data_IF_288541928476
#
_entry.id   IF_288541928476
#
_cell.length_a   1.000
_cell.length_b   1.000
_cell.length_c   1.000
_cell.angle_alpha   90.00
_cell.angle_beta   90.00
_cell.angle_gamma   90.00
#
_symmetry.space_group_name_H-M   'P 1'
#
loop_
_entity.id
_entity.type
_entity.pdbx_description
1 polymer ?
#
# COMPACT_ATOMS: atom_id res chain seq x y z
N UNK A 1 11.25 -16.34 2.65
CA UNK A 1 12.46 -15.19 2.64
C UNK A 1 13.29 -16.10 3.09
N UNK A 2 14.07 -16.41 2.23
CA UNK A 2 15.34 -17.94 1.48
C UNK A 2 16.18 -17.98 2.98
N UNK A 3 15.55 -18.63 3.93
CA UNK A 3 16.95 -19.38 4.78
C UNK A 3 17.58 -20.60 4.01
N UNK A 4 18.58 -20.28 3.48
CA UNK A 4 19.63 -21.90 3.33
C UNK A 4 21.05 -20.97 3.38
N UNK A 5 21.96 -22.52 3.99
CA UNK A 5 23.06 -22.06 4.77
C UNK A 5 24.24 -21.92 3.31
N UNK A 6 25.01 -21.16 3.39
CA UNK A 6 25.96 -20.47 2.20
C UNK A 6 27.31 -21.65 2.62
N UNK A 7 28.08 -22.08 1.75
CA UNK A 7 29.40 -23.21 1.30
C UNK A 7 30.24 -22.53 0.44
N UNK A 8 31.32 -22.13 1.58
CA UNK A 8 32.19 -21.39 0.88
C UNK A 8 33.33 -22.77 -0.03
N UNK A 9 33.80 -22.57 -0.95
CA UNK A 9 34.72 -23.32 -1.35
C UNK A 9 35.92 -21.99 -2.26
N UNK A 10 37.30 -22.45 -1.19
CA UNK A 10 38.24 -21.25 -1.62
C UNK A 10 39.81 -21.06 -1.08
N UNK A 11 41.00 -21.74 -1.58
CA UNK A 11 41.91 -21.55 -1.16
C UNK A 11 42.28 -20.98 0.44
N UNK A 12 43.21 -22.07 1.21
CA UNK A 12 43.23 -21.84 2.22
C UNK A 12 43.78 -20.64 3.04
N UNK A 13 44.28 -19.25 3.09
CA UNK A 13 43.84 -17.83 3.51
C UNK A 13 42.84 -17.28 3.03
N UNK A 14 42.64 -17.09 2.21
CA UNK A 14 40.84 -16.76 1.37
C UNK A 14 39.70 -17.43 2.10
N UNK A 15 39.76 -18.64 2.67
CA UNK A 15 39.11 -19.51 3.59
C UNK A 15 38.88 -18.78 4.88
N UNK A 16 39.68 -18.97 5.04
CA UNK A 16 40.04 -18.12 6.52
C UNK A 16 39.33 -16.81 6.70
N UNK A 17 39.47 -15.80 6.10
CA UNK A 17 38.88 -14.44 6.20
C UNK A 17 37.23 -14.57 5.68
N UNK A 18 36.62 -15.19 4.77
CA UNK A 18 35.56 -15.18 4.74
C UNK A 18 34.79 -16.17 6.04
N UNK A 19 35.54 -17.78 6.56
CA UNK A 19 34.81 -18.39 7.15
C UNK A 19 34.46 -17.70 8.30
N UNK A 20 35.50 -16.78 8.74
CA UNK A 20 35.46 -16.02 9.95
C UNK A 20 34.05 -14.48 9.60
N UNK A 21 34.08 -14.08 8.94
CA UNK A 21 33.79 -12.71 7.95
C UNK A 21 31.94 -12.93 7.92
N UNK A 22 31.48 -13.99 7.04
CA UNK A 22 30.45 -14.49 6.51
C UNK A 22 29.47 -14.87 7.46
N UNK A 23 29.69 -15.50 8.77
CA UNK A 23 28.71 -15.98 10.00
C UNK A 23 28.49 -14.00 10.72
N UNK A 24 29.48 -13.33 10.72
CA UNK A 24 29.54 -12.23 10.98
C UNK A 24 28.38 -11.45 10.53
N UNK A 25 28.03 -11.44 9.41
CA UNK A 25 27.40 -10.69 8.41
C UNK A 25 26.16 -11.25 8.40
N UNK A 26 26.24 -12.80 8.46
CA UNK A 26 24.53 -12.91 8.74
C UNK A 26 23.98 -13.03 9.97
N UNK A 27 25.13 -12.83 10.76
CA UNK A 27 24.84 -12.66 12.27
C UNK A 27 23.95 -11.21 12.30
N UNK A 28 24.50 -9.90 11.39
CA UNK A 28 24.36 -8.91 11.81
C UNK A 28 22.81 -8.67 10.71
N UNK A 29 22.85 -9.55 9.65
CA UNK A 29 21.08 -10.03 9.40
C UNK A 29 20.41 -9.90 10.45
N UNK A 30 20.36 -11.68 11.17
CA UNK A 30 19.82 -11.99 12.03
C UNK A 30 19.56 -10.67 13.72
N UNK A 31 20.23 -9.98 13.63
CA UNK A 31 20.03 -9.24 14.82
C UNK A 31 19.49 -7.54 13.88
N UNK A 32 19.07 -7.98 12.45
CA UNK A 32 18.45 -6.75 11.96
C UNK A 32 19.20 -5.41 11.95
N UNK A 33 20.47 -5.45 11.86
CA UNK A 33 21.95 -4.39 11.83
C UNK A 33 22.13 -4.69 10.31
N UNK A 34 20.90 -3.98 9.37
CA UNK A 34 20.80 -4.13 8.19
C UNK A 34 22.01 -3.88 7.64
N UNK A 35 22.29 -1.82 7.80
CA UNK A 35 23.30 -1.44 7.51
C UNK A 35 24.51 -1.54 7.51
N UNK A 36 24.59 -2.57 9.16
CA UNK A 36 26.07 -3.02 9.29
C UNK A 36 26.44 -4.02 7.78
N UNK A 37 25.30 -5.36 7.91
CA UNK A 37 25.60 -6.17 7.35
C UNK A 37 25.98 -5.84 5.69
N UNK A 38 24.96 -4.74 5.10
CA UNK A 38 25.35 -4.36 4.10
C UNK A 38 26.96 -3.31 3.94
N UNK A 39 27.43 -2.87 4.72
CA UNK A 39 28.94 -2.30 4.23
C UNK A 39 30.19 -3.57 4.97
N UNK A 40 29.64 -4.70 5.79
CA UNK A 40 30.74 -5.88 6.00
C UNK A 40 30.57 -6.11 4.23
N UNK A 41 29.27 -6.54 4.12
CA UNK A 41 29.39 -7.80 2.62
C UNK A 41 30.09 -6.99 1.56
N UNK A 42 29.97 -5.23 1.33
CA UNK A 42 30.35 -4.28 0.53
C UNK A 42 31.75 -4.17 0.18
N UNK A 43 32.21 -4.28 1.10
CA UNK A 43 33.68 -4.30 1.35
C UNK A 43 34.38 -5.40 1.40
N UNK A 44 33.52 -6.30 1.52
CA UNK A 44 34.37 -7.70 1.21
C UNK A 44 34.27 -8.45 -0.35
N UNK A 45 32.94 -8.00 -0.89
CA UNK A 45 32.90 -8.10 -2.30
C UNK A 45 33.64 -6.91 -3.00
N UNK A 46 34.38 -6.42 -2.61
CA UNK A 46 35.33 -5.13 -3.10
C UNK A 46 36.43 -6.37 -3.37
N UNK A 47 36.96 -7.00 -2.06
CA UNK A 47 37.91 -7.66 -2.02
C UNK A 47 37.99 -8.85 -2.93
N UNK A 48 36.80 -9.51 -2.51
CA UNK A 48 35.91 -10.68 -3.73
C UNK A 48 35.45 -11.03 -4.47
N UNK A 49 35.63 -10.01 -5.59
CA UNK A 49 34.21 -10.04 -6.51
C UNK A 49 33.58 -11.18 -7.04
N UNK A 50 34.12 -12.12 -7.12
CA UNK A 50 33.77 -13.28 -7.40
C UNK A 50 32.75 -13.93 -7.20
N UNK A 51 32.73 -13.75 -5.30
CA UNK A 51 32.35 -14.66 -4.71
C UNK A 51 30.73 -14.30 -4.67
N UNK A 52 29.96 -15.53 -4.80
CA UNK A 52 28.54 -15.54 -4.86
C UNK A 52 27.91 -15.19 -3.58
N UNK A 53 28.41 -16.00 -2.76
CA UNK A 53 27.66 -15.59 -1.09
C UNK A 53 27.55 -14.87 -0.61
N UNK A 54 28.80 -13.46 -1.11
CA UNK A 54 28.85 -12.34 -0.86
C UNK A 54 27.68 -11.58 -1.70
N UNK A 55 27.63 -11.50 -2.49
CA UNK A 55 26.73 -11.37 -3.66
C UNK A 55 24.79 -11.08 -2.53
N UNK A 56 24.85 -12.60 -2.56
CA UNK A 56 23.22 -13.08 -1.69
C UNK A 56 23.46 -12.37 -1.07
N UNK A 57 24.46 -12.15 0.21
CA UNK A 57 24.25 -11.16 2.06
C UNK A 57 23.88 -10.08 1.52
N UNK A 58 24.78 -9.10 0.23
CA UNK A 58 24.73 -7.82 -0.05
C UNK A 58 23.34 -8.28 -0.34
N UNK A 59 22.55 -8.33 -1.05
CA UNK A 59 20.96 -8.72 -1.67
C UNK A 59 20.19 -9.01 -0.56
N UNK A 60 20.49 -9.99 0.62
CA UNK A 60 20.13 -9.79 1.48
C UNK A 60 19.26 -8.54 2.52
N UNK A 61 20.93 -7.76 2.76
CA UNK A 61 20.77 -6.72 3.82
C UNK A 61 20.32 -5.48 2.86
N UNK A 62 20.17 -5.11 1.84
CA UNK A 62 19.78 -4.44 1.29
C UNK A 62 17.84 -4.28 1.02
N UNK A 63 17.89 -5.68 0.66
CA UNK A 63 16.11 -6.05 1.12
C UNK A 63 15.89 -6.23 2.32
N UNK A 64 16.06 -6.76 2.99
CA UNK A 64 15.86 -6.47 4.63
C UNK A 64 16.03 -5.15 5.02
N UNK A 65 16.94 -4.33 4.49
CA UNK A 65 16.86 -2.99 4.76
C UNK A 65 16.41 -2.23 4.09
N UNK A 66 15.04 -2.63 3.10
CA UNK A 66 14.03 -1.87 2.40
C UNK A 66 14.44 -0.65 1.00
N UNK A 67 16.02 -1.26 1.05
CA UNK A 67 16.33 -0.67 -0.43
C UNK A 67 16.47 -1.68 -1.52
N UNK A 68 15.18 -2.04 -2.08
CA UNK A 68 14.59 -2.62 -2.69
C UNK A 68 15.47 -2.13 -4.95
N UNK A 69 15.12 -0.32 -4.62
CA UNK A 69 15.58 -0.26 -6.32
C UNK A 69 17.44 0.19 -6.08
N UNK A 70 18.49 -0.37 -4.89
CA UNK A 70 19.34 -0.44 -5.13
C UNK A 70 19.89 -1.86 -5.06
N UNK A 71 19.14 -2.97 -4.84
CA UNK A 71 18.55 -4.18 -4.67
C UNK A 71 18.87 -4.44 -6.26
N UNK A 72 17.89 -3.85 -6.81
CA UNK A 72 17.40 -4.06 -8.03
C UNK A 72 18.47 -4.33 -9.20
N UNK A 73 19.19 -2.58 -8.67
CA UNK A 73 20.03 -2.25 -9.54
C UNK A 73 21.72 -3.30 -9.50
N UNK A 74 21.62 -3.70 -8.20
CA UNK A 74 23.06 -4.86 -7.90
C UNK A 74 22.31 -6.32 -8.12
N UNK A 75 21.46 -6.65 -8.21
CA UNK A 75 20.91 -8.18 -9.27
C UNK A 75 21.27 -8.41 -10.12
N UNK A 76 20.90 -6.78 -11.05
CA UNK A 76 21.11 -6.53 -12.41
C UNK A 76 22.43 -6.50 -12.77
N UNK A 77 23.92 -5.93 -12.21
CA UNK A 77 24.37 -6.00 -12.44
C UNK A 77 25.11 -7.60 -12.16
N UNK A 78 25.30 -8.14 -11.42
CA UNK A 78 25.73 -9.35 -11.31
C UNK A 78 24.80 -10.36 -11.97
N UNK A 79 23.84 -10.37 -12.70
CA UNK A 79 23.34 -11.47 -13.84
C UNK A 79 24.12 -10.78 -15.67
N UNK A 80 24.81 -9.59 -15.62
CA UNK A 80 25.17 -8.98 -16.89
C UNK A 80 26.55 -10.36 -17.31
N UNK A 81 27.43 -10.86 -16.02
CA UNK A 81 28.35 -11.91 -16.09
C UNK A 81 27.69 -13.18 -15.76
N UNK A 82 26.63 -13.55 -15.15
CA UNK A 82 25.61 -14.47 -15.02
C UNK A 82 24.33 -14.66 -15.10
N UNK A 83 24.07 -14.58 -16.71
CA UNK A 83 22.41 -14.49 -16.70
C UNK A 83 21.63 -15.95 -16.45
N UNK A 84 22.19 -17.05 -16.15
CA UNK A 84 21.80 -18.31 -16.05
C UNK A 84 22.01 -19.02 -14.43
N UNK A 85 22.33 -17.72 -13.62
CA UNK A 85 21.92 -17.56 -12.19
C UNK A 85 21.20 -17.85 -11.37
N UNK A 86 20.63 -19.20 -11.13
CA UNK A 86 19.24 -19.22 -10.84
C UNK A 86 18.93 -18.29 -9.80
N UNK A 87 19.48 -18.61 -8.56
CA UNK A 87 19.35 -17.86 -7.59
C UNK A 87 18.86 -15.79 -7.34
N UNK A 88 19.79 -15.48 -8.47
CA UNK A 88 19.87 -14.37 -8.56
C UNK A 88 18.87 -14.11 -9.88
N UNK A 89 18.41 -15.13 -10.65
CA UNK A 89 16.83 -14.79 -11.18
C UNK A 89 15.44 -15.00 -10.03
N UNK A 90 15.79 -15.55 -9.12
CA UNK A 90 14.78 -15.76 -7.93
C UNK A 90 14.96 -14.45 -7.48
N UNK A 91 15.81 -13.65 -6.86
CA UNK A 91 15.74 -12.18 -6.33
C UNK A 91 15.17 -10.92 -7.26
N UNK A 92 15.91 -11.43 -8.36
CA UNK A 92 15.01 -10.50 -9.58
C UNK A 92 13.65 -10.46 -9.69
N UNK A 93 13.46 -11.83 -9.69
CA UNK A 93 11.64 -11.38 -9.89
C UNK A 93 10.53 -11.25 -9.12
N UNK A 94 11.50 -10.99 -7.58
CA UNK A 94 10.79 -10.57 -6.00
C UNK A 94 10.91 -9.18 -6.25
N UNK A 95 11.93 -8.51 -6.43
CA UNK A 95 12.41 -7.36 -7.45
C UNK A 95 11.57 -6.55 -8.40
N UNK A 96 10.99 -7.24 -9.16
CA UNK A 96 10.35 -6.75 -10.44
C UNK A 96 9.07 -6.65 -10.24
N UNK A 97 8.41 -7.56 -9.25
CA UNK A 97 7.03 -7.73 -8.87
C UNK A 97 7.11 -6.11 -8.05
N UNK A 98 8.08 -6.30 -7.11
CA UNK A 98 8.30 -5.44 -6.27
C UNK A 98 8.09 -3.59 -6.40
N UNK A 99 8.72 -3.58 -7.83
CA UNK A 99 8.74 -2.47 -8.88
C UNK A 99 7.54 -2.41 -9.55
N UNK A 100 6.25 -3.14 -9.57
CA UNK A 100 5.62 -2.89 -10.49
C UNK A 100 6.02 -3.17 -12.10
N UNK A 101 6.76 -4.03 -12.13
CA UNK A 101 7.47 -4.84 -13.41
C UNK A 101 7.27 -5.32 -14.19
N UNK A 102 5.68 -5.38 -14.13
CA UNK A 102 5.40 -7.12 -14.53
C UNK A 102 5.31 -7.83 -15.54
N UNK A 103 5.52 -7.13 -16.61
CA UNK A 103 6.17 -7.74 -17.65
C UNK A 103 7.21 -8.63 -17.77
N UNK A 104 8.17 -8.19 -17.26
CA UNK A 104 9.20 -8.64 -17.25
C UNK A 104 9.01 -9.64 -15.97
N UNK A 105 8.83 -9.42 -15.23
CA UNK A 105 8.68 -10.52 -14.13
C UNK A 105 7.68 -11.89 -14.60
N UNK A 106 6.80 -11.53 -15.58
CA UNK A 106 6.02 -12.90 -16.04
C UNK A 106 6.78 -13.34 -16.65
N UNK A 107 7.70 -12.86 -17.40
CA UNK A 107 8.38 -13.69 -18.63
C UNK A 107 9.45 -14.53 -17.99
N UNK A 108 10.50 -13.61 -16.60
CA UNK A 108 11.27 -14.69 -16.25
C UNK A 108 11.00 -15.60 -15.39
N UNK A 109 9.36 -15.13 -14.39
CA UNK A 109 8.64 -16.18 -13.39
C UNK A 109 8.29 -17.61 -14.83
N UNK A 110 7.49 -17.41 -15.71
CA UNK A 110 7.57 -18.42 -16.74
C UNK A 110 8.63 -19.48 -17.29
N UNK A 111 9.56 -18.45 -17.43
CA UNK A 111 11.16 -19.45 -17.48
C UNK A 111 11.55 -19.67 -16.24
N UNK A 112 11.65 -19.57 -14.99
CA UNK A 112 11.96 -20.32 -14.21
C UNK A 112 10.83 -21.53 -13.55
N UNK A 113 9.83 -21.15 -13.59
CA UNK A 113 8.59 -22.45 -14.10
C UNK A 113 9.07 -23.76 -14.74
N UNK A 114 9.71 -23.95 -15.72
CA UNK A 114 10.41 -24.58 -16.46
C UNK A 114 11.49 -25.29 -15.14
N UNK A 115 12.24 -24.52 -14.99
CA UNK A 115 13.64 -25.60 -14.40
C UNK A 115 13.08 -26.63 -13.24
N UNK A 116 14.21 -27.14 -12.78
CA UNK A 116 13.97 -27.99 -11.42
C UNK A 116 13.76 -27.02 -10.10
N UNK A 117 12.88 -26.90 -9.70
CA UNK A 117 12.47 -25.53 -8.19
C UNK A 117 12.59 -26.94 -7.12
N UNK A 118 13.05 -26.41 -5.78
CA UNK A 118 12.63 -27.20 -4.40
C UNK A 118 11.12 -26.82 -4.62
N UNK A 119 10.23 -27.40 -3.60
CA UNK A 119 9.15 -27.03 -3.25
C UNK A 119 8.94 -25.16 -2.74
N UNK A 120 9.91 -25.03 -1.92
CA UNK A 120 9.71 -23.16 -1.54
C UNK A 120 10.17 -22.48 -2.70
N UNK A 121 10.98 -22.53 -3.11
CA UNK A 121 10.98 -21.92 -4.58
C UNK A 121 9.86 -22.25 -5.38
N UNK A 122 9.41 -23.35 -5.69
CA UNK A 122 8.34 -23.16 -6.58
C UNK A 122 7.52 -22.39 -5.83
N UNK A 123 7.08 -22.57 -4.55
CA UNK A 123 6.02 -21.61 -4.09
C UNK A 123 6.18 -20.38 -4.00
N UNK A 124 7.97 -20.04 -4.12
CA UNK A 124 7.64 -18.51 -4.18
C UNK A 124 7.27 -17.59 -5.39
N UNK A 125 7.91 -18.41 -6.81
CA UNK A 125 7.62 -18.29 -8.08
C UNK A 125 6.63 -18.54 -8.56
N UNK A 126 5.55 -19.75 -8.39
CA UNK A 126 4.05 -19.65 -8.23
C UNK A 126 3.68 -17.99 -8.02
N UNK A 127 3.89 -17.30 -6.84
CA UNK A 127 3.36 -16.49 -5.89
C UNK A 127 3.95 -14.92 -6.92
N UNK A 128 4.45 -15.01 -7.53
CA UNK A 128 5.41 -13.34 -7.73
C UNK A 128 4.92 -13.70 -9.26
N UNK A 129 5.05 -14.82 -10.14
CA UNK A 129 4.38 -15.18 -11.36
C UNK A 129 3.09 -14.76 -11.02
N UNK A 130 2.16 -15.26 -9.88
CA UNK A 130 0.51 -14.82 -9.95
C UNK A 130 0.58 -13.17 -10.02
N UNK A 131 1.07 -12.54 -9.23
CA UNK A 131 1.15 -11.10 -8.62
C UNK A 131 1.29 -10.26 -10.12
N UNK A 132 2.92 -10.69 -11.18
CA UNK A 132 2.71 -10.55 -12.66
C UNK A 132 1.45 -11.03 -13.46
N UNK A 133 1.29 -11.72 -13.73
CA UNK A 133 -0.31 -11.90 -14.00
C UNK A 133 -1.43 -10.81 -13.75
N UNK A 134 -1.71 -10.90 -12.41
CA UNK A 134 -2.42 -10.10 -11.61
C UNK A 134 -2.18 -8.51 -12.60
N UNK A 135 -0.81 -7.98 -12.77
CA UNK A 135 -0.64 -6.66 -12.60
C UNK A 135 -0.79 -6.36 -14.11
N UNK A 136 -0.43 -7.49 -14.68
CA UNK A 136 -0.85 -7.42 -16.76
C UNK A 136 -2.37 -8.01 -16.62
N UNK A 137 -3.13 -7.81 -16.12
CA UNK A 137 -4.57 -7.78 -16.11
C UNK A 137 -5.00 -9.47 -16.80
N UNK A 138 -4.08 -10.68 -16.54
CA UNK A 138 -4.28 -11.67 -16.92
C UNK A 138 -4.90 -12.81 -15.92
N UNK A 139 -6.19 -12.40 -15.14
CA UNK A 139 -6.97 -12.52 -13.78
C UNK A 139 -7.08 -14.28 -13.87
N UNK A 140 -7.73 -14.77 -15.00
CA UNK A 140 -8.08 -16.32 -14.86
C UNK A 140 -6.73 -16.83 -14.96
N UNK A 141 -5.83 -16.27 -15.20
CA UNK A 141 -4.39 -17.61 -15.20
C UNK A 141 -3.69 -16.85 -13.86
N UNK A 142 -3.71 -15.78 -13.20
CA UNK A 142 -3.13 -15.68 -11.82
C UNK A 142 -4.34 -16.67 -11.08
N UNK A 143 -5.78 -16.46 -11.15
CA UNK A 143 -6.65 -17.79 -10.44
C UNK A 143 -6.41 -18.90 -10.49
N UNK A 144 -5.56 -19.17 -11.18
CA UNK A 144 -5.61 -20.76 -11.62
C UNK A 144 -4.38 -20.85 -10.77
N UNK A 145 -3.46 -20.31 -10.88
CA UNK A 145 -1.67 -20.52 -10.47
C UNK A 145 -1.64 -20.27 -9.20
N UNK A 146 -2.67 -19.29 -8.27
CA UNK A 146 -2.77 -19.05 -6.77
C UNK A 146 -3.25 -20.30 -6.54
N UNK A 147 -4.74 -21.20 -7.18
CA UNK A 147 -4.89 -22.10 -6.27
C UNK A 147 -4.09 -22.93 -6.47
N UNK A 148 -2.79 -23.62 -7.50
CA UNK A 148 -2.06 -24.37 -7.31
C UNK A 148 -1.25 -24.45 -6.78
N UNK A 149 -0.76 -22.79 -5.93
CA UNK A 149 0.29 -22.20 -5.02
C UNK A 149 -0.79 -23.07 -3.60
N UNK A 150 -1.83 -22.53 -3.17
CA UNK A 150 -3.14 -23.16 -2.55
C UNK A 150 -2.40 -24.45 -1.92
N UNK A 151 -2.94 -25.32 -2.77
CA UNK A 151 -2.61 -26.43 -3.22
C UNK A 151 -1.30 -27.59 -2.50
N UNK A 152 -0.86 -26.77 -2.68
CA UNK A 152 1.01 -26.85 -1.67
C UNK A 152 1.07 -26.24 -0.73
N UNK A 153 0.31 -25.29 -0.49
CA UNK A 153 0.56 -24.58 0.91
C UNK A 153 -1.11 -23.69 1.17
N UNK A 154 -1.86 -24.24 1.56
CA UNK A 154 -3.21 -24.17 2.09
C UNK A 154 -3.28 -22.68 3.01
N UNK A 155 -1.91 -22.44 4.14
CA UNK A 155 -1.77 -21.38 4.91
C UNK A 155 -1.31 -19.92 3.89
N UNK A 156 -0.96 -20.09 2.60
CA UNK A 156 -0.16 -18.74 2.04
C UNK A 156 -1.53 -17.67 2.27
N UNK A 157 -0.72 -17.04 3.14
CA UNK A 157 -2.01 -15.81 3.07
C UNK A 157 -2.25 -14.62 2.28
N UNK A 158 -0.76 -14.77 1.75
CA UNK A 158 -0.30 -13.43 0.50
C UNK A 158 -1.13 -14.38 -0.78
N UNK A 159 -1.40 -15.56 -0.96
CA UNK A 159 -2.27 -16.17 -1.75
C UNK A 159 -3.70 -15.83 -1.92
N UNK A 160 -4.15 -15.97 -0.64
CA UNK A 160 -5.49 -15.71 0.00
C UNK A 160 -6.07 -14.35 -0.58
N UNK A 161 -5.16 -13.60 0.09
CA UNK A 161 -5.37 -11.43 -0.24
C UNK A 161 -5.62 -11.12 -1.44
N UNK A 162 -4.60 -12.11 -2.30
CA UNK A 162 -4.50 -12.06 -3.78
C UNK A 162 -5.69 -12.50 -4.81
N UNK A 163 -6.28 -13.83 -4.30
CA UNK A 163 -7.79 -13.95 -4.88
C UNK A 163 -8.46 -13.33 -4.73
N UNK A 164 -8.91 -12.86 -3.24
CA UNK A 164 -9.95 -12.50 -2.58
C UNK A 164 -9.88 -10.55 -3.12
N UNK A 165 -8.59 -10.33 -3.64
CA UNK A 165 -8.78 -8.71 -4.58
C UNK A 165 -9.17 -9.04 -5.83
N UNK A 166 -8.59 -10.33 -6.93
CA UNK A 166 -9.22 -10.71 -8.10
C UNK A 166 -10.37 -10.66 -7.90
N UNK A 167 -11.31 -11.21 -7.04
CA UNK A 167 -12.63 -11.39 -7.08
C UNK A 167 -13.35 -10.23 -6.70
N UNK A 168 -12.72 -9.18 -6.03
CA UNK A 168 -13.16 -8.34 -5.36
C UNK A 168 -13.39 -7.46 -7.02
N UNK A 169 -11.67 -7.14 -7.70
CA UNK A 169 -11.68 -6.56 -8.98
C UNK A 169 -12.93 -6.59 -9.98
N UNK A 170 -13.29 -7.99 -9.96
CA UNK A 170 -14.29 -8.46 -11.02
C UNK A 170 -16.05 -8.13 -10.27
N UNK A 171 -15.92 -7.52 -9.46
CA UNK A 171 -17.22 -7.90 -8.64
C UNK A 171 -17.69 -8.97 -8.39
N UNK A 172 -16.91 -9.81 -8.04
CA UNK A 172 -17.75 -11.69 -7.26
C UNK A 172 -17.22 -11.16 -5.73
N UNK A 173 -18.35 -10.46 -5.11
CA UNK A 173 -18.36 -9.97 -3.89
C UNK A 173 -18.62 -10.90 -2.63
N UNK A 174 -18.87 -12.29 -3.15
CA UNK A 174 -18.94 -13.24 -2.41
C UNK A 174 -17.86 -13.63 -2.43
N UNK A 175 -17.43 -14.48 -3.46
CA UNK A 175 -16.26 -15.08 -3.23
C UNK A 175 -15.05 -14.18 -3.19
N UNK A 176 -15.41 -12.46 -3.00
CA UNK A 176 -13.76 -12.01 -2.46
C UNK A 176 -14.19 -12.10 -0.55
N UNK A 177 -15.20 -12.19 -0.43
CA UNK A 177 -15.63 -11.66 1.31
C UNK A 177 -15.36 -13.64 1.57
N UNK A 178 -15.44 -14.80 1.15
CA UNK A 178 -14.72 -16.13 1.30
C UNK A 178 -13.60 -15.87 2.08
N UNK A 179 -12.34 -15.46 0.85
CA UNK A 179 -11.42 -15.57 0.89
C UNK A 179 -10.29 -14.51 2.14
N UNK A 180 -11.20 -13.42 2.33
CA UNK A 180 -10.86 -12.52 2.93
C UNK A 180 -11.36 -12.44 4.74
N UNK A 181 -12.25 -13.69 4.35
CA UNK A 181 -12.91 -14.31 6.30
C UNK A 181 -11.47 -15.27 6.22
N UNK A 182 -11.17 -16.35 5.27
CA UNK A 182 -10.39 -17.38 5.47
C UNK A 182 -8.90 -16.48 5.78
N UNK A 183 -8.23 -15.43 5.47
CA UNK A 183 -7.60 -14.74 5.56
C UNK A 183 -7.46 -14.45 7.24
N UNK A 184 -8.84 -13.74 7.51
CA UNK A 184 -8.66 -12.97 8.60
C UNK A 184 -8.74 -14.45 10.10
N UNK A 185 -9.66 -15.46 9.61
CA UNK A 185 -9.50 -16.69 10.58
C UNK A 185 -8.06 -17.07 10.60
N UNK A 186 -7.37 -17.40 9.28
CA UNK A 186 -5.80 -17.37 9.74
C UNK A 186 -4.68 -16.52 10.74
N UNK A 187 -5.02 -14.99 10.43
CA UNK A 187 -3.96 -14.30 10.52
C UNK A 187 -5.01 -13.15 11.23
N UNK A 188 -5.46 -13.10 12.30
CA UNK A 188 -6.59 -12.16 12.73
C UNK A 188 -5.67 -10.60 12.67
N UNK A 189 -4.80 -10.74 13.15
CA UNK A 189 -3.51 -9.41 13.15
C UNK A 189 -2.91 -8.88 12.03
N UNK A 190 -3.71 -9.62 10.74
CA UNK A 190 -2.99 -9.39 9.33
C UNK A 190 -3.38 -7.64 9.33
N UNK A 191 -2.65 -6.89 9.30
CA UNK A 191 -3.23 -5.46 8.77
C UNK A 191 -4.02 -4.83 8.08
N UNK A 192 -4.07 -5.68 7.08
CA UNK A 192 -4.96 -5.87 5.57
C UNK A 192 -6.01 -6.03 5.73
N UNK A 193 -6.32 -7.11 6.64
CA UNK A 193 -7.10 -8.17 6.09
C UNK A 193 -8.64 -7.18 6.30
N UNK A 194 -8.76 -6.56 7.92
CA UNK A 194 -9.96 -5.89 7.95
C UNK A 194 -10.01 -4.28 6.90
N UNK A 195 -8.82 -4.08 6.28
CA UNK A 195 -9.01 -3.11 5.50
C UNK A 195 -9.66 -3.37 4.07
N UNK A 196 -9.16 -4.57 3.92
CA UNK A 196 -9.99 -5.34 2.74
C UNK A 196 -11.44 -5.59 2.89
N UNK A 197 -12.02 -6.19 4.41
CA UNK A 197 -13.57 -6.14 4.43
C UNK A 197 -13.53 -5.19 4.65
N UNK A 198 -13.67 -4.20 5.11
CA UNK A 198 -13.73 -2.79 5.30
C UNK A 198 -14.35 -2.25 3.81
N UNK A 199 -13.47 -2.30 2.98
CA UNK A 199 -13.71 -1.82 1.24
C UNK A 199 -14.57 -2.77 0.85
N UNK A 200 -14.65 -3.64 1.09
CA UNK A 200 -15.58 -4.98 -0.17
C UNK A 200 -16.69 -4.71 0.75
N UNK A 201 -17.20 -4.31 2.08
CA UNK A 201 -18.50 -3.77 2.76
C UNK A 201 -18.92 -2.65 2.17
N UNK A 202 -18.20 -1.75 2.34
CA UNK A 202 -18.19 -0.48 1.57
C UNK A 202 -18.76 -0.35 0.24
N UNK A 203 -18.26 -1.40 -0.66
CA UNK A 203 -18.46 -1.66 -2.26
C UNK A 203 -20.25 -1.97 -1.76
N UNK A 204 -20.50 -2.99 -1.11
CA UNK A 204 -21.69 -3.66 -0.80
C UNK A 204 -22.93 -2.68 -0.08
N UNK A 205 -22.77 -1.74 0.02
CA UNK A 205 -23.29 -0.67 0.98
C UNK A 205 -23.49 -1.12 2.29
N UNK A 206 -22.86 -2.36 2.91
CA UNK A 206 -23.49 -2.76 4.02
C UNK A 206 -22.48 -1.85 5.29
N UNK A 207 -23.24 -0.71 5.36
CA UNK A 207 -22.38 0.50 5.94
C UNK A 207 -21.65 0.00 7.51
N UNK A 208 -22.57 -0.78 8.30
CA UNK A 208 -22.70 -0.97 9.31
C UNK A 208 -21.22 -2.23 10.11
N UNK A 209 -21.34 -3.10 8.69
CA UNK A 209 -20.28 -4.32 9.27
C UNK A 209 -18.91 -3.75 8.44
N UNK A 210 -18.99 -2.48 7.41
CA UNK A 210 -17.85 -1.82 6.91
C UNK A 210 -17.26 -1.01 8.12
N UNK A 211 -18.13 -0.32 8.82
CA UNK A 211 -17.58 -0.06 10.36
C UNK A 211 -16.85 -0.63 11.13
N UNK A 212 -17.50 -1.30 11.02
CA UNK A 212 -16.59 -2.71 12.19
C UNK A 212 -15.30 -2.96 11.98
N UNK A 213 -15.13 -3.20 10.54
CA UNK A 213 -14.15 -3.59 9.89
C UNK A 213 -12.87 -2.53 10.07
N UNK A 214 -13.66 -1.28 9.68
CA UNK A 214 -12.50 -0.06 10.00
C UNK A 214 -12.00 0.26 10.86
N UNK A 215 -12.95 0.00 12.15
CA UNK A 215 -12.47 0.37 13.52
C UNK A 215 -11.64 -0.64 13.88
N UNK A 216 -11.38 -1.73 13.80
CA UNK A 216 -10.26 -2.95 13.77
C UNK A 216 -9.26 -2.75 12.96
N UNK A 217 -9.46 -2.32 12.40
CA UNK A 217 -7.89 -1.85 11.18
C UNK A 217 -7.15 -0.51 11.44
N UNK A 218 -8.20 0.26 12.43
CA UNK A 218 -7.59 1.16 13.11
C UNK A 218 -6.68 1.19 14.07
N UNK A 219 -7.63 0.18 15.20
CA UNK A 219 -7.08 -0.36 16.17
C UNK A 219 -6.05 -1.52 16.00
N UNK A 220 -5.32 -1.98 14.94
CA UNK A 220 -4.13 -2.31 14.37
C UNK A 220 -3.38 -1.94 14.41
N UNK A 221 -3.18 -0.99 13.03
CA UNK A 221 -2.62 -0.08 12.22
C UNK A 221 -3.16 1.09 12.21
N UNK A 222 -3.31 2.44 13.05
CA UNK A 222 -3.63 3.29 12.47
C UNK A 222 -2.97 4.15 11.39
N UNK A 223 -3.83 4.82 10.52
CA UNK A 223 -3.33 5.49 9.29
C UNK A 223 -4.56 6.50 9.01
N UNK A 224 -3.75 7.66 8.33
CA UNK A 224 -4.53 8.71 7.67
C UNK A 224 -5.32 8.00 6.49
N UNK A 225 -5.16 6.92 5.32
CA UNK A 225 -5.88 6.65 4.62
C UNK A 225 -6.79 5.69 5.43
N UNK A 226 -6.94 4.67 6.83
CA UNK A 226 -7.84 4.62 7.40
C UNK A 226 -9.23 5.19 7.94
N UNK A 227 -8.55 6.21 8.68
CA UNK A 227 -9.04 6.83 9.41
C UNK A 227 -10.13 7.48 8.75
N UNK A 228 -9.59 7.93 7.08
CA UNK A 228 -10.21 8.76 5.91
C UNK A 228 -11.47 7.93 5.72
N UNK A 229 -10.99 6.67 5.55
CA UNK A 229 -11.89 5.39 5.31
C UNK A 229 -13.18 5.37 6.09
N UNK A 230 -13.03 4.94 7.49
CA UNK A 230 -13.92 5.02 8.27
C UNK A 230 -14.54 6.29 7.96
N UNK A 231 -14.14 7.05 8.10
CA UNK A 231 -15.21 8.28 8.38
C UNK A 231 -15.89 8.74 6.68
N UNK A 232 -15.88 8.44 5.53
CA UNK A 232 -16.39 8.10 4.60
C UNK A 232 -17.49 7.52 4.85
N UNK A 233 -16.96 6.24 4.93
CA UNK A 233 -18.05 4.81 5.83
C UNK A 233 -19.24 5.50 6.77
N UNK A 234 -18.40 5.99 7.60
CA UNK A 234 -19.78 6.67 8.81
C UNK A 234 -20.51 7.87 8.23
N UNK A 235 -20.55 8.82 6.71
CA UNK A 235 -20.97 9.63 6.38
C UNK A 235 -22.17 8.76 5.53
N UNK A 236 -21.58 8.10 4.44
CA UNK A 236 -22.49 6.93 4.24
C UNK A 236 -23.59 6.39 5.34
N UNK A 237 -23.47 6.14 5.88
CA UNK A 237 -24.03 5.06 7.31
C UNK A 237 -25.52 6.45 7.34
N UNK A 238 -24.49 7.55 7.48
CA UNK A 238 -25.43 9.18 7.85
C UNK A 238 -24.59 9.65 9.64
N UNK A 239 -23.83 8.91 10.24
CA UNK A 239 -22.90 9.43 11.19
C UNK A 239 -22.40 10.77 10.74
N UNK A 240 -22.69 12.06 10.20
CA UNK A 240 -21.72 13.00 10.14
C UNK A 240 -21.19 13.12 10.71
N UNK A 241 -21.61 13.48 12.05
CA UNK A 241 -20.71 14.54 13.09
C UNK A 241 -19.54 13.08 13.58
N UNK A 242 -19.63 11.81 13.46
CA UNK A 242 -18.72 11.16 13.73
C UNK A 242 -17.71 10.87 12.45
N UNK A 243 -17.99 11.01 11.36
CA UNK A 243 -17.71 11.39 9.93
C UNK A 243 -16.48 12.45 10.06
N UNK A 244 -17.06 13.72 10.48
CA UNK A 244 -15.96 14.69 10.90
C UNK A 244 -15.24 14.30 11.72
N UNK A 245 -15.12 14.06 12.91
CA UNK A 245 -14.49 14.03 13.69
C UNK A 245 -13.30 13.25 13.00
N UNK A 246 -13.42 11.81 12.55
CA UNK A 246 -12.35 10.73 12.03
C UNK A 246 -12.12 11.80 10.96
N UNK A 247 -12.12 12.08 9.51
CA UNK A 247 -11.41 13.13 8.93
C UNK A 247 -10.62 13.77 9.48
N UNK A 248 -11.04 14.91 10.65
CA UNK A 248 -10.19 15.60 10.97
C UNK A 248 -8.88 14.78 11.79
N UNK A 249 -9.33 14.11 11.97
CA UNK A 249 -8.20 12.81 12.78
C UNK A 249 -7.20 13.01 11.87
N UNK A 250 -7.80 11.97 10.70
CA UNK A 250 -6.87 11.79 9.34
C UNK A 250 -6.24 12.68 8.61
N UNK A 251 -6.37 14.15 9.06
CA UNK A 251 -5.76 15.51 8.66
C UNK A 251 -4.87 15.98 9.44
N UNK A 252 -5.29 15.14 11.19
CA UNK A 252 -4.13 16.05 11.70
C UNK A 252 -3.00 14.43 11.76
N UNK A 253 -2.77 13.49 11.67
CA UNK A 253 -1.98 12.66 11.29
C UNK A 253 -1.00 13.05 10.13
N UNK A 254 -2.22 13.27 8.67
CA UNK A 254 -1.61 13.55 7.61
C UNK A 254 -1.83 15.18 7.05
N UNK A 255 -1.57 16.29 7.11
CA UNK A 255 -1.98 17.43 6.76
C UNK A 255 -2.47 17.71 5.41
N UNK A 256 -1.45 16.54 4.69
CA UNK A 256 -1.26 16.88 3.16
C UNK A 256 -2.99 16.08 2.50
N UNK A 257 -3.11 14.84 3.28
CA UNK A 257 -4.27 13.73 2.55
C UNK A 257 -5.19 15.09 1.59
N UNK A 258 -5.22 14.75 0.38
CA UNK A 258 -5.58 15.87 -0.71
C UNK A 258 -7.28 15.03 -0.18
N UNK A 259 -7.26 13.93 -0.33
CA UNK A 259 -8.72 13.12 -0.62
C UNK A 259 -9.82 13.11 0.96
N UNK A 260 -9.17 12.90 1.89
CA UNK A 260 -9.78 13.06 3.59
C UNK A 260 -10.05 14.53 3.42
N UNK A 261 -9.18 15.63 3.27
CA UNK A 261 -9.65 17.43 2.77
C UNK A 261 -10.62 17.42 1.77
N UNK A 262 -11.13 16.82 0.66
CA UNK A 262 -11.65 16.97 -0.24
C UNK A 262 -13.70 16.35 0.66
N UNK A 263 -13.18 15.15 1.36
CA UNK A 263 -14.19 14.19 2.13
C UNK A 263 -14.84 15.00 3.02
N UNK A 264 -13.82 15.47 3.77
CA UNK A 264 -14.48 16.60 4.95
C UNK A 264 -15.22 17.80 4.48
N UNK A 265 -14.81 18.40 3.18
CA UNK A 265 -15.39 19.31 3.04
C UNK A 265 -16.83 19.11 2.31
N UNK A 266 -17.36 17.51 1.75
CA UNK A 266 -18.25 17.04 1.23
C UNK A 266 -18.67 16.89 2.24
N UNK A 267 -18.46 16.25 3.63
CA UNK A 267 -19.34 15.96 4.88
C UNK A 267 -20.06 17.17 5.03
N UNK A 268 -19.07 18.38 5.52
CA UNK A 268 -19.76 19.86 5.74
C UNK A 268 -20.30 20.10 4.65
N UNK A 269 -20.45 20.19 3.45
CA UNK A 269 -21.32 20.61 2.69
C UNK A 269 -22.66 20.04 3.06
N UNK A 270 -23.06 18.67 3.28
CA UNK A 270 -24.54 17.86 3.52
C UNK A 270 -25.05 18.24 4.55
N UNK A 271 -23.96 18.76 5.71
CA UNK A 271 -24.90 19.49 7.20
C UNK A 271 -25.14 20.68 6.77
N UNK A 272 -24.47 21.39 5.72
CA UNK A 272 -25.00 23.17 5.51
C UNK A 272 -24.05 23.90 5.42
N UNK A 273 -22.80 23.75 6.27
CA UNK A 273 -21.75 24.19 6.90
C UNK A 273 -21.22 24.57 5.70
N UNK A 274 -21.61 25.36 5.02
CA UNK A 274 -21.29 26.04 3.72
C UNK A 274 -19.68 26.58 4.01
N UNK A 275 -19.39 27.69 4.73
CA UNK A 275 -18.19 28.29 4.62
C UNK A 275 -17.30 27.34 5.23
N UNK A 276 -17.41 26.57 6.13
CA UNK A 276 -16.07 25.45 6.33
C UNK A 276 -16.10 24.67 5.37
N UNK A 277 -16.79 24.52 4.70
CA UNK A 277 -16.54 23.05 3.35
C UNK A 277 -15.81 24.18 2.12
N UNK A 278 -15.90 25.29 2.44
CA UNK A 278 -15.45 26.10 1.04
C UNK A 278 -13.90 26.40 1.59
N UNK A 279 -13.71 26.27 3.07
CA UNK A 279 -12.35 26.73 3.62
C UNK A 279 -11.67 25.03 3.30
N UNK A 280 -12.29 24.26 4.00
CA UNK A 280 -11.14 22.89 3.45
C UNK A 280 -11.37 22.71 2.21
N UNK A 281 -11.87 22.79 0.79
CA UNK A 281 -12.00 23.17 -0.49
C UNK A 281 -10.48 24.35 -0.85
N UNK A 282 -10.77 25.04 -0.56
CA UNK A 282 -9.91 26.15 -0.97
C UNK A 282 -8.16 25.71 -0.60
N UNK A 283 -8.24 25.17 0.79
CA UNK A 283 -6.58 24.42 1.11
C UNK A 283 -6.77 23.55 0.38
N UNK A 284 -7.74 22.32 -0.03
CA UNK A 284 -7.38 21.81 -0.89
C UNK A 284 -6.98 21.83 -2.50
N UNK A 285 -7.24 22.75 -3.07
CA UNK A 285 -6.93 23.74 -4.42
C UNK A 285 -5.28 24.41 -4.27
N UNK A 286 -5.05 24.68 -3.05
CA UNK A 286 -3.81 25.56 -3.22
C UNK A 286 -2.69 24.29 -3.30
N UNK A 287 -3.21 22.85 -2.76
CA UNK A 287 -2.68 21.73 -2.79
C UNK A 287 -2.42 20.64 -4.32
N UNK A 288 -3.64 21.21 -5.07
CA UNK A 288 -3.61 20.49 -6.40
C UNK A 288 -4.50 21.83 -7.08
N UNK A 289 -4.01 22.63 -7.48
CA UNK A 289 -5.07 23.86 -8.08
C UNK A 289 -5.54 23.01 -9.60
N UNK A 290 -4.92 21.91 -10.36
CA UNK A 290 -5.61 21.82 -11.59
C UNK A 290 -6.74 20.36 -11.27
N UNK A 291 -6.94 20.31 -10.18
CA UNK A 291 -8.00 19.58 -9.54
C UNK A 291 -9.23 19.99 -9.80
N UNK A 292 -10.20 19.37 -11.16
CA UNK A 292 -11.88 19.32 -11.07
C UNK A 292 -12.36 19.26 -10.51
N UNK A 293 -12.60 18.62 -10.14
CA UNK A 293 -13.53 18.13 -9.01
C UNK A 293 -13.56 19.23 -8.13
N UNK A 294 -12.47 19.46 -7.11
CA UNK A 294 -12.29 20.80 -5.65
C UNK A 294 -12.81 21.83 -6.44
N UNK A 295 -12.89 22.30 -8.21
CA UNK A 295 -13.07 23.62 -8.19
C UNK A 295 -14.08 23.36 -8.58
N UNK A 296 -15.09 22.11 -9.19
CA UNK A 296 -16.74 22.23 -9.32
C UNK A 296 -17.30 22.07 -7.81
N UNK A 297 -16.87 21.34 -6.61
CA UNK A 297 -17.11 21.19 -5.09
C UNK A 297 -17.16 22.99 -4.93
N UNK A 298 -15.99 24.14 -4.99
CA UNK A 298 -16.24 25.23 -4.71
C UNK A 298 -17.32 26.27 -5.49
N UNK A 299 -17.41 25.99 -6.73
CA UNK A 299 -18.61 26.79 -7.60
C UNK A 299 -19.83 26.39 -7.07
N UNK A 300 -20.38 25.41 -6.58
CA UNK A 300 -21.39 24.75 -5.79
C UNK A 300 -21.71 24.65 -4.67
N UNK A 301 -20.52 25.10 -4.14
CA UNK A 301 -20.86 25.87 -2.80
C UNK A 301 -20.68 26.91 -2.57
N UNK A 302 -20.18 28.06 -3.02
CA UNK A 302 -20.32 29.55 -3.17
C UNK A 302 -21.39 29.94 -3.88
N UNK A 303 -22.03 29.04 -4.59
CA UNK A 303 -23.89 29.46 -5.05
C UNK A 303 -24.76 28.96 -4.38
N UNK A 304 -24.58 27.56 -3.30
CA UNK A 304 -25.29 27.78 -2.18
C UNK A 304 -25.19 28.95 -0.97
N UNK A 305 -24.27 28.91 -0.53
CA UNK A 305 -23.92 30.19 0.15
C UNK A 305 -24.94 31.69 -0.63
N UNK A 306 -24.52 31.91 -1.41
CA UNK A 306 -25.25 33.32 -2.57
C UNK A 306 -27.14 33.17 -2.62
N UNK A 307 -27.24 31.63 -2.42
CA UNK A 307 -28.71 31.00 -2.46
C UNK A 307 -29.44 31.39 -0.79
N UNK A 308 -28.60 31.00 0.07
CA UNK A 308 -28.98 30.81 1.20
C UNK A 308 -29.64 32.31 2.08
N UNK A 309 -31.02 32.17 2.75
CA UNK A 309 -31.33 33.09 2.85
C UNK A 309 -31.06 34.24 3.99
N UNK A 310 -29.41 33.67 4.67
CA UNK A 310 -28.78 34.40 5.94
C UNK A 310 -28.07 35.47 5.05
N UNK A 311 -27.58 35.34 3.97
CA UNK A 311 -26.53 36.10 3.36
C UNK A 311 -27.70 37.28 2.45
N UNK A 312 -29.09 37.19 2.26
CA UNK A 312 -29.42 38.69 1.90
C UNK A 312 -30.08 39.48 2.65
N UNK A 313 -30.08 39.29 4.24
CA UNK A 313 -30.37 40.31 5.25
C UNK A 313 -28.84 41.24 5.15
N UNK A 314 -28.00 40.95 5.19
CA UNK A 314 -26.70 41.99 5.50
C UNK A 314 -26.17 42.69 4.28
N UNK A 315 -26.43 42.99 2.79
CA UNK A 315 -26.70 43.82 1.86
C UNK A 315 -28.34 45.09 1.61
N UNK A 316 -29.31 45.09 2.74
CA UNK A 316 -29.70 46.39 3.00
C UNK A 316 -29.21 47.45 4.27
N UNK A 317 -28.68 48.15 3.21
CA UNK A 317 -28.62 49.76 4.29
C UNK A 317 -29.63 49.79 4.99
N UNK A 318 -29.96 50.01 6.37
CA UNK A 318 -30.91 50.58 7.33
C UNK A 318 -31.57 52.08 6.54
N UNK A 319 -32.96 51.84 6.44
CA UNK A 319 -33.90 52.80 6.29
C UNK A 319 -34.04 53.43 8.29
N UNK A 320 -33.11 54.33 8.64
CA UNK A 320 -33.05 54.89 9.74
C UNK A 320 -33.86 56.23 9.60
N UNK A 321 -35.18 56.08 9.92
CA UNK A 321 -36.23 57.29 9.89
C UNK A 321 -35.47 58.21 11.12
N UNK A 322 -35.42 59.49 10.30
CA UNK A 322 -35.04 59.96 11.12
C UNK A 322 -35.58 61.97 10.94
N UNK A 323 -37.18 61.48 11.49
CA UNK A 323 -38.12 62.85 11.90
C UNK A 323 -37.19 64.14 12.52
N UNK A 324 -36.94 64.78 11.59
CA UNK A 324 -36.56 66.38 12.41
C UNK A 324 -37.61 67.41 12.05
N UNK A 325 -38.86 67.54 12.47
CA UNK A 325 -39.29 69.47 12.60
C UNK A 325 -38.98 69.79 13.74
N UNK A 326 -38.27 71.04 12.87
CA UNK A 326 -38.99 71.75 13.99
C UNK A 326 -38.84 73.56 13.23
N UNK A 327 -39.46 73.98 13.57
CA UNK A 327 -39.98 75.46 13.04
C UNK A 327 -39.36 76.51 14.20
N UNK A 328 -38.66 77.46 13.96
CA UNK A 328 -39.03 78.78 14.05
C UNK A 328 -38.39 79.51 13.51
#
# INVERSE_FOLDING_TARGET
>A
MMKQKYISEGGCGMEKELSSLVPQIQRSLEDREWLKAFHLASSMLEKYPSNETLRYLLLDALILGGRYDNALDRVREFLVNMPENHRLNLYLLHLLVYHKSFEEALALGKSLLKESLTSMEKRDVLLHTAFSLHGTGELRKAVRMLNELLDEDPLNTDALETLGKIYFEQGHFEEAERYFLELAEMDPAHPRVHQLLGLLYSEQGKWDEAIMEWEEAMEIAPSDEVLRELGWTLNMAGEKEAAISMLEEALDLNPLNLQARIDLGSVLMDQEKFESAIREWEIAKNQDPENKTIRLFLENAKKAVACSPNTQNLSRPGDSNGSRKRSS
#
